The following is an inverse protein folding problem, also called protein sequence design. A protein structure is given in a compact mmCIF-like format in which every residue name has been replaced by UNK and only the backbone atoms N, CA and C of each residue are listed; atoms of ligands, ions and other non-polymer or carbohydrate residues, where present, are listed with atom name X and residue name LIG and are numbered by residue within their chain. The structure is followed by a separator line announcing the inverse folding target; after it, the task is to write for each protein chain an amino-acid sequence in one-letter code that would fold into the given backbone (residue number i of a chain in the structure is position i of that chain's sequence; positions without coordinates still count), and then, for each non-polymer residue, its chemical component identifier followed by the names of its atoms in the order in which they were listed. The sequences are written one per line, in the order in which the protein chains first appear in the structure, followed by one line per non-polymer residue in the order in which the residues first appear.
data_IF_955819831042
#
_entry.id   IF_955819831042
#
_cell.length_a   1.000
_cell.length_b   1.000
_cell.length_c   1.000
_cell.angle_alpha   90.00
_cell.angle_beta   90.00
_cell.angle_gamma   90.00
#
_symmetry.space_group_name_H-M   'P 1'
#
loop_
_entity.id
_entity.type
_entity.pdbx_description
1 polymer ?
#
# COMPACT_ATOMS: atom_id res chain seq x y z
N UNK A 1 -3.09 -2.04 8.32
CA UNK A 1 -1.88 -2.40 6.76
C UNK A 1 -2.10 -1.22 5.90
N UNK A 2 -3.11 -0.40 5.93
CA UNK A 2 -2.64 0.97 4.93
C UNK A 2 -1.31 1.96 5.95
N UNK A 3 -2.00 2.07 7.13
CA UNK A 3 -0.67 2.76 7.67
C UNK A 3 1.08 2.05 6.85
N UNK A 4 1.17 1.06 7.14
CA UNK A 4 2.32 0.79 6.82
C UNK A 4 2.54 0.45 5.39
N UNK A 5 1.93 0.61 4.43
CA UNK A 5 2.06 1.02 2.73
C UNK A 5 2.68 2.22 3.02
N UNK A 6 2.18 3.58 3.86
CA UNK A 6 2.90 4.91 3.87
C UNK A 6 4.03 4.70 4.49
N UNK A 7 4.33 3.77 5.02
CA UNK A 7 6.37 3.60 5.42
C UNK A 7 6.76 3.27 4.24
N UNK A 8 6.59 2.00 3.61
CA UNK A 8 7.24 1.52 2.66
C UNK A 8 7.32 2.87 1.76
N UNK A 9 6.15 3.12 1.06
CA UNK A 9 5.56 4.24 -0.08
C UNK A 9 6.98 5.56 0.14
N UNK A 10 7.02 6.00 1.64
CA UNK A 10 7.78 7.42 1.80
C UNK A 10 9.01 6.89 2.60
N UNK A 11 8.95 5.93 2.33
CA UNK A 11 10.52 5.63 3.34
C UNK A 11 10.55 5.91 4.85
N UNK A 12 9.05 5.85 5.09
CA UNK A 12 9.29 6.58 6.75
C UNK A 12 9.48 4.84 7.39
N UNK A 13 10.65 5.39 8.30
CA UNK A 13 11.13 3.99 8.61
C UNK A 13 10.85 4.12 10.13
N UNK A 14 10.58 5.42 10.88
CA UNK A 14 9.85 5.40 12.39
C UNK A 14 8.57 5.45 12.41
N UNK A 15 7.87 5.09 13.32
CA UNK A 15 6.27 4.67 13.69
C UNK A 15 5.95 6.02 14.09
N UNK A 16 7.01 6.70 15.33
CA UNK A 16 6.36 8.05 15.25
C UNK A 16 6.80 8.91 14.30
N UNK A 17 7.56 9.06 13.87
CA UNK A 17 7.74 9.85 13.00
C UNK A 17 5.73 9.66 11.66
N UNK A 18 5.68 8.66 11.30
CA UNK A 18 4.55 8.29 10.75
C UNK A 18 3.35 8.65 11.22
N UNK A 19 2.82 8.69 12.80
CA UNK A 19 2.05 9.71 13.52
C UNK A 19 2.18 10.60 13.52
N UNK A 20 3.36 11.25 13.54
CA UNK A 20 3.61 12.96 13.51
C UNK A 20 3.17 13.44 12.01
N UNK A 21 3.23 12.62 11.27
CA UNK A 21 3.24 13.00 9.74
C UNK A 21 1.41 13.18 9.68
N UNK A 22 1.04 11.65 9.86
CA UNK A 22 -0.60 11.61 10.09
C UNK A 22 -1.33 12.87 10.66
N UNK A 23 -0.61 13.27 11.48
CA UNK A 23 -1.46 14.61 12.09
C UNK A 23 -1.37 16.15 11.16
N UNK A 24 -0.33 16.01 10.60
CA UNK A 24 -0.36 17.49 9.70
C UNK A 24 -0.33 17.21 8.15
N UNK A 25 -0.42 15.89 8.04
CA UNK A 25 -0.56 15.51 6.49
C UNK A 25 -2.02 15.26 5.75
N UNK A 26 -2.61 16.06 5.35
CA UNK A 26 -4.11 15.36 4.90
C UNK A 26 -4.12 14.02 3.96
N UNK A 27 -3.49 14.12 2.91
CA UNK A 27 -3.06 12.91 2.26
C UNK A 27 -3.13 11.79 2.78
N UNK A 28 -2.33 11.97 4.23
CA UNK A 28 -1.65 10.87 4.88
C UNK A 28 -3.15 10.44 5.59
N UNK A 29 -3.78 11.24 6.28
CA UNK A 29 -5.31 11.08 6.82
C UNK A 29 -6.25 10.46 5.83
N UNK A 30 -6.18 11.04 4.77
CA UNK A 30 -7.16 10.22 3.74
C UNK A 30 -6.92 8.94 3.25
N UNK A 31 -5.17 8.79 3.15
CA UNK A 31 -5.57 7.28 2.54
C UNK A 31 -5.72 6.47 3.56
N UNK A 32 -5.09 6.47 5.18
CA UNK A 32 -5.48 5.77 6.22
C UNK A 32 -6.87 5.71 6.59
N UNK A 33 -8.01 6.67 5.72
CA UNK A 33 -9.69 6.36 6.07
C UNK A 33 -9.42 7.31 7.19
N UNK A 34 -9.09 8.15 7.93
CA UNK A 34 -9.15 9.39 8.68
C UNK A 34 -9.83 10.61 8.49
N UNK A 35 -10.95 11.26 8.84
CA UNK A 35 -11.49 12.39 8.57
C UNK A 35 -10.35 13.63 9.31
N UNK A 36 -10.72 14.64 8.54
CA UNK A 36 -10.21 15.63 9.60
C UNK A 36 -10.03 15.96 10.66
N UNK A 37 -11.11 15.73 11.63
CA UNK A 37 -11.58 15.89 12.50
C UNK A 37 -10.98 14.69 13.62
N UNK A 38 -10.59 13.43 13.13
CA UNK A 38 -11.00 12.28 13.87
C UNK A 38 -9.43 12.41 14.58
N UNK A 39 -8.87 12.02 16.34
CA UNK A 39 -8.11 11.59 16.84
C UNK A 39 -7.04 11.08 15.98
N UNK A 40 -5.79 11.90 15.57
CA UNK A 40 -4.33 10.11 15.47
C UNK A 40 -4.54 9.09 16.56
N UNK A 41 -4.31 7.82 15.93
CA UNK A 41 -3.92 7.10 16.93
C UNK A 41 -2.67 7.29 17.75
N UNK A 42 -2.54 6.82 19.16
CA UNK A 42 -1.25 7.05 19.68
C UNK A 42 -0.48 5.72 19.00
N UNK A 43 1.77 6.45 18.71
CA UNK A 43 2.21 5.15 18.42
C UNK A 43 2.13 4.48 18.85
N UNK A 44 1.70 3.47 20.03
CA UNK A 44 1.41 2.64 21.01
C UNK A 44 0.83 1.62 20.27
N UNK A 45 -0.60 2.29 20.28
CA UNK A 45 -1.53 1.20 19.04
C UNK A 45 -1.32 1.16 17.90
N UNK A 46 -0.63 1.75 16.98
CA UNK A 46 -0.10 0.86 16.09
C UNK A 46 0.85 0.16 15.96
N UNK A 47 1.84 0.09 16.83
CA UNK A 47 3.10 -0.91 17.48
C UNK A 47 2.37 -2.35 17.62
N UNK A 48 1.40 -2.07 18.63
CA UNK A 48 0.56 -3.39 18.59
C UNK A 48 -0.09 -4.01 17.96
N UNK A 49 -0.95 -3.18 17.22
CA UNK A 49 -1.65 -3.62 15.99
C UNK A 49 -0.61 -4.27 14.59
N UNK A 50 0.65 -3.88 14.38
CA UNK A 50 1.46 -4.26 13.71
C UNK A 50 1.99 -5.63 13.94
N UNK A 51 2.38 -5.62 15.29
CA UNK A 51 2.74 -6.90 15.79
C UNK A 51 1.91 -7.88 15.79
N UNK A 52 0.43 -7.77 16.08
CA UNK A 52 -0.43 -9.23 15.59
C UNK A 52 -0.84 -9.16 14.01
N UNK A 53 -1.12 -8.31 12.86
CA UNK A 53 -1.02 -8.17 11.91
C UNK A 53 0.95 -8.91 11.14
N UNK A 54 1.75 -9.02 11.67
CA UNK A 54 2.78 -10.21 11.90
C UNK A 54 2.58 -11.55 11.64
N UNK A 55 2.34 -11.39 13.50
CA UNK A 55 2.17 -13.01 13.65
C UNK A 55 0.67 -13.70 13.39
N UNK A 56 -0.21 -13.07 12.63
CA UNK A 56 -1.45 -13.75 11.73
C UNK A 56 -0.97 -13.74 10.18
N UNK A 57 0.66 -13.78 10.07
CA UNK A 57 0.68 -13.83 8.68
C UNK A 57 0.35 -13.26 7.48
N UNK A 58 -1.12 -12.15 8.10
CA UNK A 58 -2.02 -11.19 7.06
C UNK A 58 -1.34 -10.77 6.30
N UNK A 59 -0.10 -10.06 6.47
CA UNK A 59 0.94 -9.66 5.39
C UNK A 59 1.38 -10.34 4.29
N UNK A 60 1.80 -11.52 4.41
CA UNK A 60 2.16 -12.09 3.16
C UNK A 60 0.96 -12.37 2.89
N UNK A 61 -0.03 -12.86 3.16
CA UNK A 61 -1.42 -13.56 2.48
C UNK A 61 -1.36 -12.28 1.96
N UNK A 62 -1.53 -11.81 1.92
CA UNK A 62 -2.09 -10.07 1.33
C UNK A 62 -0.96 -9.57 -0.01
N UNK A 63 0.12 -9.93 0.28
CA UNK A 63 1.16 -9.61 -0.97
C UNK A 63 1.11 -10.40 -1.76
N UNK A 64 0.90 -11.64 -0.99
CA UNK A 64 0.61 -12.98 -2.17
C UNK A 64 -0.66 -12.73 -3.29
N UNK A 65 -1.41 -12.44 -2.80
CA UNK A 65 -3.15 -12.21 -3.46
C UNK A 65 -2.82 -10.91 -4.07
N UNK A 66 -2.09 -9.82 -4.04
CA UNK A 66 -1.81 -8.93 -5.17
C UNK A 66 -1.03 -8.76 -6.30
N UNK A 67 -0.04 -9.60 -5.88
CA UNK A 67 1.13 -10.30 -6.81
C UNK A 67 0.48 -11.11 -7.79
N UNK A 68 -0.55 -12.39 -6.45
CA UNK A 68 -1.24 -12.87 -8.01
C UNK A 68 -2.32 -11.92 -9.02
N UNK A 69 -3.32 -10.66 -8.72
CA UNK A 69 -3.66 -9.97 -9.05
C UNK A 69 -2.56 -9.25 -10.24
N UNK A 70 -1.79 -8.94 -9.83
CA UNK A 70 -0.52 -8.05 -10.88
C UNK A 70 -0.31 -9.20 -11.98
N UNK A 71 0.09 -10.20 -11.47
CA UNK A 71 0.41 -11.60 -12.51
C UNK A 71 -0.56 -11.94 -13.50
N UNK A 72 -2.52 -11.73 -12.81
CA UNK A 72 -3.25 -11.70 -13.98
C UNK A 72 -3.49 -10.77 -14.88
N UNK A 73 -3.02 -9.22 -14.16
CA UNK A 73 -3.40 -8.59 -15.20
C UNK A 73 -2.05 -8.36 -16.34
N UNK A 74 -0.65 -8.67 -15.42
CA UNK A 74 0.35 -9.21 -16.84
C UNK A 74 0.20 -10.00 -17.55
N UNK A 75 -0.46 -11.18 -17.28
CA UNK A 75 -0.98 -12.14 -18.80
C UNK A 75 -2.14 -11.68 -19.51
N UNK A 76 -3.33 -10.92 -19.07
CA UNK A 76 -4.25 -9.91 -19.63
C UNK A 76 -3.49 -9.36 -20.82
N UNK A 77 -3.35 -8.40 -20.07
CA UNK A 77 -2.37 -7.10 -20.96
C UNK A 77 -1.04 -7.56 -21.47
N UNK A 78 -0.57 -8.63 -21.47
CA UNK A 78 0.76 -8.91 -22.43
C UNK A 78 0.33 -9.63 -23.45
N UNK A 79 -0.51 -10.52 -23.18
CA UNK A 79 -1.47 -11.33 -24.25
C UNK A 79 -2.17 -10.17 -25.62
N UNK A 80 -2.98 -8.87 -25.09
CA UNK A 80 -3.31 -8.03 -25.52
C UNK A 80 -2.59 -6.67 -26.84
N UNK A 81 -1.56 -7.16 -26.50
CA UNK A 81 -0.60 -6.74 -26.83
C UNK A 81 -0.10 -7.05 -28.47
N UNK A 82 -1.05 -7.53 -29.08
CA UNK A 82 -0.64 -8.02 -30.63
C UNK A 82 -1.07 -6.88 -31.32
N UNK A 83 0.96 -6.34 -30.83
CA UNK A 83 1.05 -5.17 -32.22
C UNK A 83 1.68 -5.26 -33.66
N UNK A 84 1.75 -6.61 -33.91
CA UNK A 84 1.85 -7.68 -34.73
C UNK A 84 0.64 -7.61 -35.81
N UNK A 85 -0.78 -6.88 -35.24
CA UNK A 85 -1.93 -7.11 -36.14
C UNK A 85 -2.62 -5.66 -36.66
N UNK A 86 -1.63 -4.70 -35.91
CA UNK A 86 -1.87 -2.93 -35.97
C UNK A 86 -0.82 -2.84 -36.95
N UNK A 87 0.14 -3.76 -38.24
CA UNK A 87 0.96 -2.55 -39.17
C UNK A 87 1.94 -1.79 -38.87
N UNK A 88 2.51 -1.56 -36.93
CA UNK A 88 2.79 -0.46 -36.66
C UNK A 88 4.17 -0.96 -35.89
N UNK A 89 5.66 -0.47 -36.59
CA UNK A 89 6.82 -0.91 -36.65
C UNK A 89 6.93 0.17 -35.33
N UNK A 90 8.01 -0.64 -34.13
CA UNK A 90 8.02 0.47 -33.13
C UNK A 90 8.94 1.59 -33.70
N UNK A 91 9.09 2.77 -33.10
CA UNK A 91 9.95 3.68 -33.71
C UNK A 91 11.21 3.07 -32.86
#
# INVERSE_FOLDING_TARGET
MRAMLLQVLYSIRSERQLMERTQYNLLFRWFIGLSMDDAVWVPTVFTKNRARLIQHDAVIEFFNEVLALAQRWRRKFGQSVKWKSWGLSRP
#
